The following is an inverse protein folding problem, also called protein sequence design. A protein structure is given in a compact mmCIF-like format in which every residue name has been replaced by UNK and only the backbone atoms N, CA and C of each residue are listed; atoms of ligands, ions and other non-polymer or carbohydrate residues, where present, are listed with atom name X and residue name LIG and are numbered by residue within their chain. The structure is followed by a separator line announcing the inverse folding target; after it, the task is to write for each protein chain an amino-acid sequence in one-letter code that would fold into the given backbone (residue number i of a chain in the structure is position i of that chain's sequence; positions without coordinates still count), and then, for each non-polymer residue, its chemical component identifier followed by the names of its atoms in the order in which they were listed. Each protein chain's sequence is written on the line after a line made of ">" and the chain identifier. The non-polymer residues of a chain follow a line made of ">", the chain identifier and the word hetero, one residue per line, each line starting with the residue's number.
data_IF_555948386278
#
_entry.id   IF_555948386278
#
_cell.length_a   1.000
_cell.length_b   1.000
_cell.length_c   1.000
_cell.angle_alpha   90.00
_cell.angle_beta   90.00
_cell.angle_gamma   90.00
#
_symmetry.space_group_name_H-M   'P 1'
#
loop_
_entity.id
_entity.type
_entity.pdbx_description
1 polymer ?
#
# COMPACT_ATOMS: atom_id res chain seq x y z
N UNK A 1 11.85 2.43 -11.75
CA UNK A 1 10.73 3.46 -12.23
C UNK A 1 9.64 3.35 -10.64
N UNK A 2 9.04 4.79 -10.36
CA UNK A 2 7.68 4.76 -10.22
C UNK A 2 6.28 4.62 -10.71
N UNK A 3 5.97 4.35 -9.87
CA UNK A 3 4.37 3.91 -10.86
C UNK A 3 4.11 5.24 -11.09
N UNK A 4 3.21 5.36 -12.39
CA UNK A 4 2.49 6.69 -13.07
C UNK A 4 1.61 7.27 -11.47
N UNK A 5 1.61 8.43 -11.57
CA UNK A 5 0.35 9.54 -10.86
C UNK A 5 -0.98 8.72 -10.14
N UNK A 6 -1.34 8.61 -11.63
CA UNK A 6 -2.52 8.30 -11.61
C UNK A 6 -2.95 6.71 -10.88
N UNK A 7 -2.06 6.03 -10.94
CA UNK A 7 -2.00 4.60 -9.98
C UNK A 7 -2.09 4.70 -8.68
N UNK A 8 -1.06 5.79 -8.14
CA UNK A 8 -0.82 5.83 -7.29
C UNK A 8 -2.07 6.45 -6.38
N UNK A 9 -2.66 7.54 -7.29
CA UNK A 9 -4.15 7.73 -6.60
C UNK A 9 -4.90 7.13 -6.46
N UNK A 10 -5.44 6.11 -7.74
CA UNK A 10 -6.34 4.89 -7.85
C UNK A 10 -5.81 4.01 -6.53
N UNK A 11 -5.19 3.64 -6.17
CA UNK A 11 -4.38 2.66 -4.70
C UNK A 11 -4.96 3.54 -3.62
N UNK A 12 -4.71 4.93 -3.53
CA UNK A 12 -5.16 5.31 -2.14
C UNK A 12 -6.64 5.79 -1.89
N UNK A 13 -7.64 6.22 -3.18
CA UNK A 13 -8.78 5.83 -3.54
C UNK A 13 -9.23 4.34 -3.02
N UNK A 14 -9.31 3.46 -3.58
CA UNK A 14 -9.08 2.55 -3.39
C UNK A 14 -9.62 1.90 -2.04
N UNK A 15 -8.19 2.37 -0.91
CA UNK A 15 -8.12 2.22 0.77
C UNK A 15 -9.19 2.95 0.92
N UNK A 16 -9.22 4.62 0.33
CA UNK A 16 -10.28 5.22 1.33
C UNK A 16 -11.74 4.42 0.97
N UNK A 17 -12.19 4.39 -0.04
CA UNK A 17 -13.23 3.14 -0.55
C UNK A 17 -13.44 2.37 0.38
N UNK A 18 -12.37 1.24 0.38
CA UNK A 18 -12.58 -0.11 1.27
C UNK A 18 -12.61 0.65 2.26
N UNK A 19 -12.38 1.46 3.64
CA UNK A 19 -12.70 1.47 4.92
C UNK A 19 -14.14 1.80 4.64
N UNK A 20 -14.32 3.20 3.90
CA UNK A 20 -15.48 3.74 4.01
C UNK A 20 -17.08 2.53 3.85
N UNK A 21 -16.22 1.70 2.89
CA UNK A 21 -17.44 0.53 2.69
C UNK A 21 -17.13 -0.90 3.64
N UNK A 22 -16.60 -0.54 5.09
CA UNK A 22 -16.19 -1.30 5.78
C UNK A 22 -16.18 -2.87 5.08
N UNK A 23 -15.22 -2.74 3.93
CA UNK A 23 -14.26 -4.12 3.34
C UNK A 23 -12.92 -3.99 3.75
N UNK A 24 -12.37 -3.12 4.17
CA UNK A 24 -11.15 -2.80 4.93
C UNK A 24 -11.43 -1.91 6.51
N UNK A 25 -11.06 -2.78 7.55
CA UNK A 25 -11.02 -2.48 9.05
C UNK A 25 -10.12 -1.09 9.17
N UNK A 26 -10.41 0.04 9.61
CA UNK A 26 -10.19 1.10 9.51
C UNK A 26 -8.98 1.22 10.57
N UNK A 27 -8.53 0.01 11.29
CA UNK A 27 -6.90 0.24 11.39
C UNK A 27 -6.11 -0.57 11.19
N UNK A 28 -6.55 -1.08 9.54
CA UNK A 28 -5.78 -1.96 8.58
C UNK A 28 -4.15 -1.55 8.89
N UNK A 29 -3.60 -3.00 8.93
CA UNK A 29 -1.83 -3.00 8.39
C UNK A 29 -1.73 -2.78 6.50
N UNK A 30 -0.95 -1.51 6.09
CA UNK A 30 -0.21 -2.09 5.13
C UNK A 30 1.01 -2.31 4.71
N UNK A 31 1.32 -3.48 3.91
CA UNK A 31 2.52 -3.75 3.86
C UNK A 31 2.71 -3.90 2.61
N UNK A 32 4.41 -3.73 2.01
CA UNK A 32 4.45 -4.18 0.74
C UNK A 32 4.87 -5.64 0.80
N UNK A 33 4.66 -6.65 -0.55
CA UNK A 33 4.34 -7.80 -1.02
C UNK A 33 5.76 -8.68 -0.14
N UNK A 34 6.75 -7.74 -0.49
CA UNK A 34 8.30 -8.52 0.59
C UNK A 34 8.03 -8.89 1.97
N UNK A 35 7.35 -8.12 2.47
CA UNK A 35 7.04 -8.47 3.72
C UNK A 35 6.40 -9.67 4.55
N UNK A 36 5.57 -9.81 3.13
CA UNK A 36 4.71 -11.46 3.71
C UNK A 36 5.48 -12.46 3.06
N UNK A 37 6.42 -12.72 1.84
CA UNK A 37 7.52 -13.71 1.65
C UNK A 37 8.54 -13.39 0.69
N UNK A 38 9.38 -14.46 0.36
CA UNK A 38 10.68 -14.03 -0.16
C UNK A 38 10.29 -13.74 -1.65
N UNK A 39 10.03 -12.47 -2.08
CA UNK A 39 9.86 -11.67 -3.41
C UNK A 39 10.48 -10.41 -3.57
N UNK A 40 10.94 -9.97 -4.48
CA UNK A 40 11.34 -8.36 -4.87
C UNK A 40 10.03 -7.77 -5.22
N UNK A 41 8.97 -8.14 -4.81
CA UNK A 41 7.39 -7.58 -5.03
C UNK A 41 7.41 -6.04 -4.07
N UNK A 42 7.09 -5.15 -4.43
CA UNK A 42 6.50 -4.77 -5.18
C UNK A 42 7.53 -3.71 -5.88
N UNK A 43 8.94 -4.15 -5.79
CA UNK A 43 9.86 -3.66 -6.14
C UNK A 43 10.59 -2.17 -5.37
N UNK A 44 11.60 -1.69 -5.73
CA UNK A 44 12.16 -1.27 -4.49
C UNK A 44 11.64 0.78 -4.42
N UNK A 45 11.60 1.02 -5.52
CA UNK A 45 10.83 2.12 -5.32
C UNK A 45 9.09 2.68 -5.14
N UNK A 46 8.55 1.55 -5.33
CA UNK A 46 6.78 1.76 -5.04
C UNK A 46 7.35 0.91 -3.41
N UNK A 47 8.37 0.31 -3.12
CA UNK A 47 7.55 0.00 -1.26
C UNK A 47 8.64 1.15 -0.33
N UNK A 48 9.63 2.08 -1.41
CA UNK A 48 10.11 3.04 -0.29
C UNK A 48 8.76 4.03 -0.45
N UNK A 49 8.30 4.11 -1.15
CA UNK A 49 7.11 5.16 -0.95
C UNK A 49 5.82 4.72 -0.29
N UNK A 50 5.46 3.57 -0.04
CA UNK A 50 4.69 2.95 0.37
C UNK A 50 4.78 3.08 1.83
N UNK A 51 6.38 3.29 2.49
CA UNK A 51 6.34 3.29 3.45
C UNK A 51 5.96 4.43 4.07
N UNK A 52 5.39 5.83 3.71
CA UNK A 52 5.44 7.08 4.18
C UNK A 52 3.65 6.75 3.96
N UNK A 53 3.23 6.04 3.65
CA UNK A 53 1.69 5.87 3.52
C UNK A 53 1.03 5.72 5.12
N UNK A 54 0.10 6.02 5.08
CA UNK A 54 -0.92 5.86 6.77
C UNK A 54 -0.94 4.21 6.88
N UNK A 55 -0.91 3.75 7.65
CA UNK A 55 -0.85 2.80 8.38
C UNK A 55 0.23 1.52 7.86
N UNK A 56 1.08 2.13 7.24
CA UNK A 56 2.26 1.43 7.04
C UNK A 56 2.75 0.64 8.22
N UNK A 57 2.62 -1.18 7.94
CA UNK A 57 3.67 -1.43 9.40
C UNK A 57 5.38 -1.61 8.82
N UNK A 58 6.03 -1.38 10.25
CA UNK A 58 7.54 -1.58 10.27
C UNK A 58 7.89 -3.39 10.77
N UNK A 59 6.99 -4.13 10.30
CA UNK A 59 7.54 -5.32 11.40
C UNK A 59 7.24 -6.50 10.27
#
# INVERSE_FOLDING_TARGET
>A
REPQPAALKAANQLLQYAVATGRLKNNYTLLGHRQTRLTTCPGQRLFELIQTWPHWGRT
#
